data_IF_923261651884
#
_entry.id   IF_923261651884
#
_cell.length_a   1.000
_cell.length_b   1.000
_cell.length_c   1.000
_cell.angle_alpha   90.00
_cell.angle_beta   90.00
_cell.angle_gamma   90.00
#
_symmetry.space_group_name_H-M   'P 1'
#
loop_
_entity.id
_entity.type
_entity.pdbx_description
1 polymer ?
#
# COMPACT_ATOMS: atom_id res chain seq x y z
N UNK A 1 19.34 -1.38 1.71
CA UNK A 1 20.34 -1.11 3.10
C UNK A 1 19.55 -0.35 4.48
N UNK A 2 19.31 0.97 4.19
CA UNK A 2 18.37 1.85 4.94
C UNK A 2 17.53 1.33 5.74
N UNK A 3 16.66 0.98 4.97
CA UNK A 3 15.20 0.50 5.07
C UNK A 3 15.06 -1.02 5.79
N UNK A 4 16.37 -2.28 5.14
CA UNK A 4 16.12 -3.20 6.43
C UNK A 4 16.96 -3.01 7.61
N UNK A 5 17.97 -1.97 7.50
CA UNK A 5 18.09 -1.52 8.80
C UNK A 5 17.49 -1.33 9.89
N UNK A 6 16.41 -0.67 9.60
CA UNK A 6 15.13 0.29 10.23
C UNK A 6 14.53 -0.78 10.66
N UNK A 7 14.03 -2.08 9.67
CA UNK A 7 13.16 -2.85 9.76
C UNK A 7 13.39 -3.84 11.11
N UNK A 8 14.52 -4.16 10.49
CA UNK A 8 15.44 -4.63 11.49
C UNK A 8 15.67 -4.26 13.17
N UNK A 9 15.49 -2.80 12.67
CA UNK A 9 15.53 -2.05 14.13
C UNK A 9 13.96 -2.63 14.72
N UNK A 10 13.27 -2.74 14.69
CA UNK A 10 11.60 -2.75 14.70
C UNK A 10 10.71 -1.41 14.11
N UNK A 11 11.62 -0.66 13.37
CA UNK A 11 10.49 0.32 12.60
C UNK A 11 9.91 0.13 11.40
N UNK A 12 8.72 0.83 11.27
CA UNK A 12 7.63 0.54 10.42
C UNK A 12 8.14 0.96 9.10
N UNK A 13 8.04 0.33 7.77
CA UNK A 13 8.19 0.24 6.53
C UNK A 13 6.40 1.23 5.89
N UNK A 14 6.62 2.77 5.77
CA UNK A 14 5.89 3.35 5.52
C UNK A 14 5.28 3.94 4.11
N UNK A 15 5.52 3.36 3.17
CA UNK A 15 5.39 3.85 1.64
C UNK A 15 4.53 4.84 1.62
N UNK A 16 4.71 6.22 1.15
CA UNK A 16 3.87 7.36 0.56
C UNK A 16 3.62 7.31 -0.88
N UNK A 17 2.52 7.11 -1.14
CA UNK A 17 1.95 6.60 -2.73
C UNK A 17 1.86 5.15 -2.83
N UNK A 18 1.26 4.72 -3.69
CA UNK A 18 1.16 3.14 -4.29
C UNK A 18 2.18 3.03 -5.19
N UNK A 19 2.79 4.17 -5.59
CA UNK A 19 4.05 3.90 -6.34
C UNK A 19 4.73 3.47 -5.72
N UNK A 20 5.60 3.82 -4.34
CA UNK A 20 6.34 3.52 -3.66
C UNK A 20 6.19 2.29 -3.17
N UNK A 21 4.98 1.75 -2.43
CA UNK A 21 4.45 0.14 -2.34
C UNK A 21 4.71 -0.25 -3.02
N UNK A 22 4.89 -0.11 -4.61
CA UNK A 22 4.92 -1.15 -5.42
C UNK A 22 6.51 -1.07 -6.22
N UNK A 23 6.87 -0.36 -5.80
CA UNK A 23 8.60 -0.39 -5.95
C UNK A 23 8.83 -1.05 -4.70
N UNK A 24 8.34 -1.17 -3.02
CA UNK A 24 9.21 -1.76 -2.45
C UNK A 24 9.13 -3.49 -2.71
N UNK A 25 7.58 -3.51 -3.07
CA UNK A 25 6.96 -5.21 -2.79
C UNK A 25 7.66 -5.84 -4.30
N UNK A 26 8.17 -4.95 -5.21
CA UNK A 26 8.37 -5.49 -6.23
C UNK A 26 10.58 -5.84 -5.83
N UNK A 27 10.77 -5.09 -5.07
CA UNK A 27 12.32 -5.19 -4.39
C UNK A 27 12.60 -6.36 -3.42
N UNK A 28 11.32 -6.74 -2.83
CA UNK A 28 11.42 -7.42 -1.45
C UNK A 28 11.51 -9.12 -1.77
N UNK A 29 12.49 -9.68 -1.41
CA UNK A 29 12.61 -11.38 -1.40
C UNK A 29 10.90 -12.31 -0.52
N UNK A 30 11.13 -13.64 -0.75
CA UNK A 30 10.15 -13.95 0.42
C UNK A 30 10.73 -14.18 1.67
N UNK A 31 11.81 -13.77 2.36
CA UNK A 31 12.39 -13.62 3.46
C UNK A 31 12.07 -12.36 3.90
N UNK A 32 11.35 -11.56 3.31
CA UNK A 32 11.25 -10.03 3.42
C UNK A 32 12.17 -8.99 3.50
N UNK A 33 13.66 -9.34 2.91
CA UNK A 33 14.59 -8.77 2.70
C UNK A 33 14.40 -8.00 1.38
N UNK A 34 14.56 -6.67 0.99
CA UNK A 34 14.92 -5.27 0.23
C UNK A 34 16.10 -5.46 -0.15
N UNK A 35 15.91 -5.77 -1.62
CA UNK A 35 16.96 -5.59 -2.27
C UNK A 35 17.25 -4.39 -3.28
N UNK A 36 18.49 -3.92 -3.58
CA UNK A 36 17.76 -3.10 -4.61
C UNK A 36 18.56 -3.29 -6.07
N UNK A 37 17.76 -2.73 -6.38
CA UNK A 37 16.90 -3.06 -8.21
C UNK A 37 17.01 -2.08 -8.63
N UNK A 38 17.10 -2.13 -9.75
CA UNK A 38 16.59 -0.76 -11.12
C UNK A 38 15.62 -1.73 -12.34
N UNK A 39 14.80 -1.30 -12.76
CA UNK A 39 14.34 -1.76 -14.09
C UNK A 39 12.73 -1.77 -13.66
N UNK A 40 11.54 -2.25 -14.63
CA UNK A 40 10.24 -1.80 -15.01
C UNK A 40 9.51 -2.84 -13.92
N UNK A 41 8.18 -2.49 -13.11
CA UNK A 41 7.63 -3.56 -12.56
C UNK A 41 6.32 -3.83 -12.72
N UNK A 42 6.32 -4.98 -13.19
CA UNK A 42 4.72 -5.89 -13.60
C UNK A 42 4.05 -6.27 -12.53
N UNK A 43 4.39 -5.82 -11.07
CA UNK A 43 3.70 -6.33 -9.86
C UNK A 43 2.40 -5.66 -9.98
N UNK A 44 1.63 -6.57 -9.79
CA UNK A 44 -0.20 -6.70 -9.57
C UNK A 44 -0.20 -6.87 -8.20
N UNK A 45 -0.55 -6.52 -7.23
CA UNK A 45 -1.30 -6.80 -5.64
C UNK A 45 -2.70 -6.65 -5.86
N UNK A 46 -3.11 -8.13 -5.29
CA UNK A 46 -4.73 -8.17 -5.53
C UNK A 46 -5.12 -8.69 -3.94
N UNK A 47 -5.87 -8.67 -3.74
CA UNK A 47 -6.48 -10.09 -2.33
C UNK A 47 -6.04 -11.25 -2.39
N UNK A 48 -5.33 -11.39 -1.06
CA UNK A 48 -4.91 -13.01 -0.77
C UNK A 48 -3.23 -13.28 -1.12
N UNK A 49 -2.70 -11.82 -2.16
CA UNK A 49 -1.33 -11.70 -1.87
C UNK A 49 -0.48 -11.39 -0.57
N UNK A 50 0.69 -12.06 -0.39
CA UNK A 50 1.71 -11.42 0.93
C UNK A 50 2.04 -10.08 0.21
N UNK A 51 2.13 -9.00 1.22
CA UNK A 51 2.60 -7.81 1.29
C UNK A 51 4.26 -8.55 1.99
N UNK A 52 4.97 -7.82 1.90
CA UNK A 52 6.34 -8.11 2.22
C UNK A 52 7.17 -6.70 3.31
N UNK A 53 7.33 -6.40 2.11
CA UNK A 53 8.03 -4.86 2.45
C UNK A 53 7.30 -3.49 3.38
N UNK A 54 6.00 -3.48 3.22
CA UNK A 54 5.57 -2.26 3.76
C UNK A 54 4.18 -3.07 5.04
N UNK A 55 4.57 -2.55 5.95
CA UNK A 55 4.04 -2.28 7.61
C UNK A 55 2.55 -1.39 7.55
N UNK A 56 2.59 -0.73 6.71
CA UNK A 56 1.23 0.68 6.66
C UNK A 56 1.20 1.37 5.18
N UNK A 57 0.10 2.38 5.16
CA UNK A 57 0.67 2.97 3.41
C UNK A 57 -0.04 4.43 3.91
N UNK A 58 0.80 5.55 3.54
CA UNK A 58 -0.34 6.27 2.97
C UNK A 58 -0.61 6.73 1.56
N UNK A 59 -2.04 7.21 1.15
CA UNK A 59 -1.85 7.40 -0.25
C UNK A 59 -3.62 7.90 -0.13
N UNK A 60 -4.06 8.28 -1.55
CA UNK A 60 -5.60 8.97 -1.70
C UNK A 60 -6.16 8.19 -1.39
N UNK A 61 -7.47 8.58 -1.91
CA UNK A 61 -8.81 7.85 -2.03
C UNK A 61 -8.94 7.27 -3.61
N UNK A 62 -8.92 5.93 -3.86
CA UNK A 62 -9.00 6.02 -5.24
C UNK A 62 -10.41 5.27 -5.67
N UNK A 63 -11.02 5.05 -7.06
CA UNK A 63 -12.31 5.21 -7.93
C UNK A 63 -12.60 3.46 -7.12
N UNK A 64 -13.30 3.12 -6.76
CA UNK A 64 -14.47 1.93 -6.90
C UNK A 64 -13.35 0.94 -8.07
N UNK A 65 -13.49 -0.15 -8.21
CA UNK A 65 -13.18 -0.85 -9.30
C UNK A 65 -11.77 -0.86 -9.97
N UNK A 66 -11.16 -0.16 -9.54
CA UNK A 66 -9.38 0.45 -10.04
C UNK A 66 -8.47 -0.77 -9.47
N UNK A 67 -7.16 -0.90 -10.08
CA UNK A 67 -6.49 -1.33 -9.23
C UNK A 67 -5.67 -0.94 -8.33
N UNK A 68 -5.93 0.46 -8.41
CA UNK A 68 -5.34 0.63 -6.80
C UNK A 68 -6.29 0.39 -5.54
N UNK A 69 -7.68 0.45 -6.06
CA UNK A 69 -8.55 0.01 -4.75
C UNK A 69 -8.02 -1.51 -4.57
N UNK A 70 -7.81 -2.32 -5.53
CA UNK A 70 -7.16 -3.63 -5.06
C UNK A 70 -5.88 -3.96 -4.51
N UNK A 71 -4.87 -3.01 -4.64
CA UNK A 71 -3.79 -2.92 -4.00
C UNK A 71 -3.84 -2.69 -2.08
N UNK A 72 -4.68 -1.76 -2.13
CA UNK A 72 -5.17 -1.12 -0.80
C UNK A 72 -5.89 -1.81 0.00
N UNK A 73 -6.81 -3.07 -0.58
CA UNK A 73 -7.91 -4.25 -0.37
C UNK A 73 -6.58 -4.80 0.12
N UNK A 74 -5.15 -5.47 -1.00
CA UNK A 74 -4.09 -6.08 -0.48
C UNK A 74 -3.83 -5.95 0.99
N UNK A 75 -3.20 -4.92 1.50
CA UNK A 75 -2.85 -4.54 2.61
C UNK A 75 -4.11 -4.34 3.63
N UNK A 76 -5.26 -3.75 3.50
CA UNK A 76 -6.14 -4.09 5.04
C UNK A 76 -7.22 -4.48 4.62
N UNK A 77 -7.31 -6.01 3.65
CA UNK A 77 -8.32 -6.29 3.58
C UNK A 77 -9.61 -5.66 3.18
N UNK A 78 -10.24 -6.73 2.32
CA UNK A 78 -11.64 -5.83 0.75
C UNK A 78 -12.96 -5.56 1.95
N UNK A 79 -13.24 -5.96 3.06
CA UNK A 79 -14.03 -5.55 4.13
C UNK A 79 -14.25 -4.09 4.73
N UNK A 80 -12.60 -4.38 5.52
CA UNK A 80 -12.09 -2.87 5.91
C UNK A 80 -12.27 -1.31 4.77
N UNK A 81 -11.67 -2.05 3.93
CA UNK A 81 -11.62 -0.87 2.56
C UNK A 81 -12.90 -0.32 2.07
N UNK A 82 -13.36 -1.13 2.03
CA UNK A 82 -15.41 -0.93 1.64
C UNK A 82 -15.69 -0.14 2.98
N UNK A 83 -15.88 -0.45 3.73
CA UNK A 83 -16.44 0.26 4.90
C UNK A 83 -15.73 1.74 5.14
N UNK A 84 -14.70 1.80 5.17
CA UNK A 84 -13.26 2.61 4.96
C UNK A 84 -14.22 3.75 3.82
N UNK A 85 -14.36 3.47 2.57
CA UNK A 85 -14.90 4.05 1.70
C UNK A 85 -16.50 4.28 1.51
N UNK A 86 -16.92 3.52 2.00
CA UNK A 86 -18.78 4.31 2.68
C UNK A 86 -18.32 5.28 3.37
N UNK A 87 -18.04 5.01 4.53
CA UNK A 87 -17.44 6.40 5.24
C UNK A 87 -17.09 7.53 4.93
N UNK A 88 -16.52 7.90 4.02
CA UNK A 88 -15.70 8.58 3.27
C UNK A 88 -16.84 9.35 2.36
N UNK A 89 -17.64 8.19 1.22
CA UNK A 89 -18.75 9.03 0.96
C UNK A 89 -19.67 9.34 1.76
N UNK A 90 -19.92 8.94 2.61
CA UNK A 90 -21.11 9.53 3.14
C UNK A 90 -20.69 10.97 4.50
N UNK A 91 -19.34 11.02 4.64
CA UNK A 91 -18.47 12.19 5.37
C UNK A 91 -18.01 13.28 4.16
N UNK A 92 -18.55 13.56 2.57
CA UNK A 92 -18.35 14.10 1.53
C UNK A 92 -16.67 14.35 1.50
N UNK A 93 -15.49 13.15 1.94
CA UNK A 93 -14.42 13.27 1.50
C UNK A 93 -14.36 13.33 0.42
N UNK A 94 -12.84 14.22 -0.48
CA UNK A 94 -12.70 14.27 -1.63
C UNK A 94 -11.76 13.28 -2.50
N UNK A 95 -12.43 12.52 -3.63
CA UNK A 95 -11.32 11.19 -3.73
C UNK A 95 -10.48 12.11 -4.77
N UNK A 96 -9.75 11.00 -5.72
CA UNK A 96 -8.51 11.32 -6.17
C UNK A 96 -7.62 11.71 -6.12
N UNK A 97 -5.98 12.43 -7.19
CA UNK A 97 -5.28 12.74 -7.35
C UNK A 97 -5.15 14.21 -5.95
N UNK A 98 -6.28 14.94 -6.48
CA UNK A 98 -6.22 15.83 -5.65
C UNK A 98 -7.23 15.95 -4.03
N UNK A 99 -7.97 14.90 -3.99
CA UNK A 99 -8.58 14.59 -3.07
C UNK A 99 -7.90 14.51 -1.70
N UNK A 100 -8.56 14.05 -0.43
CA UNK A 100 -7.79 13.61 0.64
C UNK A 100 -7.20 12.54 0.93
N UNK A 101 -6.51 11.90 1.65
CA UNK A 101 -5.56 11.24 2.16
C UNK A 101 -6.32 10.01 3.04
N UNK A 102 -5.51 8.79 2.78
CA UNK A 102 -6.02 7.78 4.11
C UNK A 102 -4.46 7.63 4.50
N UNK A 103 -4.04 7.45 5.68
CA UNK A 103 -3.27 6.34 6.53
C UNK A 103 -4.33 4.79 7.10
N UNK A 104 -3.23 3.82 6.65
CA UNK A 104 -3.87 2.66 6.61
C UNK A 104 -2.57 1.81 7.21
N UNK A 105 -3.04 0.96 8.17
CA UNK A 105 -2.60 0.78 9.31
C UNK A 105 -3.15 -0.49 9.96
N UNK A 106 -2.35 -1.88 9.04
CA UNK A 106 -2.94 -3.09 9.64
C UNK A 106 -3.35 -3.80 11.03
#
# INVERSE_FOLDING_TARGET
>A
ARLNAARAAGYRAVPVGTTAMRTLESCVDTDGMIHAATGPTDIFLKPGDAVRATDALMTNFHLPGSSLFMLVCTLMGTDVMRAAYAHAIANDYRFYSYGDACLLLP
#
